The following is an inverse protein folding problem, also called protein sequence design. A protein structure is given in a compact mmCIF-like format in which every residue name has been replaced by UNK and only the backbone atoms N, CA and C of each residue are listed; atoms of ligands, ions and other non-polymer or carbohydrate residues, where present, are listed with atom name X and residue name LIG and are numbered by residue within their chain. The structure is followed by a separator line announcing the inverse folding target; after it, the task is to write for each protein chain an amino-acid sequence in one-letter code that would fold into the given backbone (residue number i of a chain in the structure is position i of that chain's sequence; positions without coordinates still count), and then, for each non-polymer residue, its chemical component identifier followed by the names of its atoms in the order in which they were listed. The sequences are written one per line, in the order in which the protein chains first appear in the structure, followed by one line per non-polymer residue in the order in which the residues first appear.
data_IF_451726500419
#
_entry.id   IF_451726500419
#
_cell.length_a   1.000
_cell.length_b   1.000
_cell.length_c   1.000
_cell.angle_alpha   90.00
_cell.angle_beta   90.00
_cell.angle_gamma   90.00
#
_symmetry.space_group_name_H-M   'P 1'
#
loop_
_entity.id
_entity.type
_entity.pdbx_description
1 polymer ?
#
# COMPACT_ATOMS: atom_id res chain seq x y z
N UNK A 1 4.45 13.12 -5.15
CA UNK A 1 4.16 11.24 -4.76
C UNK A 1 4.30 11.35 -3.57
N UNK A 2 3.89 10.49 -2.83
CA UNK A 2 3.54 10.03 -1.51
C UNK A 2 4.60 8.67 -1.62
N UNK A 3 5.43 8.32 -1.32
CA UNK A 3 6.06 6.91 -0.84
C UNK A 3 5.18 5.88 -0.43
N UNK A 4 4.73 4.91 -0.91
CA UNK A 4 3.63 3.86 -0.61
C UNK A 4 3.86 3.64 1.03
N UNK A 5 5.04 3.39 1.02
CA UNK A 5 5.47 3.02 2.66
C UNK A 5 5.29 4.02 3.51
N UNK A 6 5.64 5.73 3.52
CA UNK A 6 5.03 6.24 3.85
C UNK A 6 3.79 6.76 4.50
N UNK A 7 2.74 6.60 2.97
CA UNK A 7 1.44 6.53 3.00
C UNK A 7 0.77 5.64 3.76
N UNK A 8 1.67 4.08 3.96
CA UNK A 8 0.90 2.80 5.08
C UNK A 8 1.34 3.51 5.98
N UNK A 9 2.35 4.07 6.68
CA UNK A 9 3.05 4.30 7.48
C UNK A 9 1.96 5.34 8.35
N UNK A 10 1.81 6.52 8.01
CA UNK A 10 0.81 7.03 7.98
C UNK A 10 -0.65 6.69 8.37
N UNK A 11 -1.15 5.80 7.37
CA UNK A 11 -2.48 5.27 7.95
C UNK A 11 -2.62 4.80 8.76
N UNK A 12 -1.30 3.94 9.16
CA UNK A 12 -1.55 3.02 10.55
C UNK A 12 -1.12 3.54 11.78
N UNK A 13 -0.13 4.65 12.30
CA UNK A 13 -0.60 5.66 12.81
C UNK A 13 -2.12 6.43 12.79
N UNK A 14 -2.51 6.59 12.10
CA UNK A 14 -3.93 7.17 12.08
C UNK A 14 -5.14 5.81 12.86
N UNK A 15 -5.03 4.84 12.44
CA UNK A 15 -5.27 3.54 13.08
C UNK A 15 -5.43 3.43 14.15
N UNK A 16 -3.72 3.47 14.80
CA UNK A 16 -3.40 3.62 16.27
C UNK A 16 -4.00 4.66 17.10
N UNK A 17 -4.75 5.81 16.62
CA UNK A 17 -4.72 6.55 17.16
C UNK A 17 -6.29 6.55 18.07
N UNK A 18 -6.65 7.77 18.89
CA UNK A 18 -7.97 8.20 19.46
C UNK A 18 -9.63 7.88 18.70
N UNK A 19 -10.70 7.26 19.06
CA UNK A 19 -11.65 7.47 18.52
C UNK A 19 -12.80 6.07 17.95
N UNK A 20 -13.54 6.21 17.34
CA UNK A 20 -14.32 4.92 17.19
C UNK A 20 -13.49 3.88 16.02
N UNK A 21 -13.16 3.16 15.68
CA UNK A 21 -12.79 2.01 14.61
C UNK A 21 -13.33 2.68 13.42
N UNK A 22 -14.31 2.86 12.99
CA UNK A 22 -14.67 2.95 11.73
C UNK A 22 -14.11 4.23 11.72
N UNK A 23 -14.43 5.18 12.52
CA UNK A 23 -13.48 6.93 11.92
C UNK A 23 -12.86 6.41 11.65
N UNK A 24 -11.31 6.05 12.47
CA UNK A 24 -10.38 5.71 12.20
C UNK A 24 -9.95 5.01 10.87
N UNK A 25 -10.41 4.30 10.23
CA UNK A 25 -10.53 3.83 9.24
C UNK A 25 -11.06 4.43 7.86
N UNK A 26 -12.03 5.13 8.24
CA UNK A 26 -12.54 6.48 6.78
C UNK A 26 -11.35 7.56 6.63
N UNK A 27 -10.98 8.14 7.64
CA UNK A 27 -9.57 8.96 8.26
C UNK A 27 -8.14 8.59 7.23
N UNK A 28 -7.76 6.93 7.52
CA UNK A 28 -6.49 6.46 7.75
C UNK A 28 -6.72 6.31 5.97
N UNK A 29 -7.63 5.82 5.44
CA UNK A 29 -7.66 5.54 4.25
C UNK A 29 -8.01 6.95 3.43
N UNK A 30 -8.74 7.69 3.39
CA UNK A 30 -9.01 8.75 2.63
C UNK A 30 -7.63 9.62 2.64
N UNK A 31 -7.05 9.81 3.56
CA UNK A 31 -5.85 10.87 3.97
C UNK A 31 -4.90 10.21 3.23
N UNK A 32 -4.27 8.91 3.61
CA UNK A 32 -3.17 8.79 3.36
C UNK A 32 -3.43 7.40 1.88
N UNK A 33 -4.00 6.56 1.64
CA UNK A 33 -3.88 5.33 0.63
C UNK A 33 -4.96 5.76 -0.36
N UNK A 34 -5.95 6.24 -0.28
CA UNK A 34 -6.72 6.24 -1.54
C UNK A 34 -6.31 7.07 -2.59
N UNK A 35 -5.15 8.14 -2.77
CA UNK A 35 -4.37 8.67 -3.72
C UNK A 35 -3.11 7.33 -4.33
N UNK A 36 -2.94 6.25 -4.01
CA UNK A 36 -1.60 5.30 -4.12
C UNK A 36 -2.17 4.45 -4.98
N UNK A 37 -1.54 4.52 -6.23
CA UNK A 37 -2.34 3.76 -7.38
C UNK A 37 -1.74 2.39 -7.24
N UNK A 38 -2.21 1.39 -7.98
CA UNK A 38 -2.09 -0.17 -7.64
C UNK A 38 -0.92 -0.51 -8.39
N UNK A 39 -0.60 0.92 -9.59
CA UNK A 39 0.84 0.37 -9.72
C UNK A 39 2.10 0.53 -9.22
N UNK A 40 2.23 1.56 -8.21
CA UNK A 40 3.19 1.73 -7.51
C UNK A 40 3.51 0.92 -6.31
N UNK A 41 2.49 0.04 -6.46
CA UNK A 41 2.69 -0.97 -5.28
C UNK A 41 3.41 -2.79 -5.99
N UNK A 42 4.65 -2.92 -5.65
CA UNK A 42 4.79 -4.59 -5.48
C UNK A 42 3.75 -5.20 -6.07
N UNK A 43 3.72 -6.44 -7.06
CA UNK A 43 3.12 -7.22 -7.69
C UNK A 43 2.65 -8.36 -6.73
N UNK A 44 2.96 -9.11 -5.51
CA UNK A 44 2.40 -9.55 -4.79
C UNK A 44 1.50 -8.81 -3.92
N UNK A 45 1.36 -8.04 -3.32
CA UNK A 45 0.53 -6.75 -2.73
C UNK A 45 -0.68 -6.37 -3.68
N UNK A 46 -0.84 -6.53 -5.27
CA UNK A 46 -1.64 -5.31 -5.62
C UNK A 46 -3.19 -5.93 -5.35
N UNK A 47 -3.45 -7.55 -5.90
CA UNK A 47 -4.24 -7.94 -5.33
C UNK A 47 -4.50 -7.85 -3.93
N UNK A 48 -3.96 -7.60 -2.67
CA UNK A 48 -4.18 -7.44 -1.23
C UNK A 48 -4.96 -6.32 -1.34
N UNK A 49 -4.16 -4.84 -1.87
CA UNK A 49 -4.62 -3.87 -1.96
C UNK A 49 -5.77 -3.14 -2.78
N UNK A 50 -6.22 -3.96 -3.52
CA UNK A 50 -7.22 -3.90 -4.59
C UNK A 50 -8.69 -4.66 -3.75
N UNK A 51 -8.25 -5.85 -3.18
CA UNK A 51 -9.48 -6.26 -1.78
C UNK A 51 -9.61 -5.12 -1.22
N UNK A 52 -8.80 -4.38 -0.19
CA UNK A 52 -9.21 -3.62 0.16
C UNK A 52 -9.80 -2.76 0.19
N UNK A 53 -9.39 -1.48 -1.28
CA UNK A 53 -9.40 -0.65 -1.79
C UNK A 53 -11.31 -0.70 -2.43
N UNK A 54 -11.73 -2.60 -2.51
CA UNK A 54 -12.92 -2.90 -2.99
C UNK A 54 -13.91 -2.29 -1.62
N UNK A 55 -12.87 -3.16 -0.29
CA UNK A 55 -13.73 -3.34 0.70
C UNK A 55 -14.25 -1.79 1.33
N UNK A 56 -13.39 -1.29 1.08
CA UNK A 56 -13.84 0.40 1.55
C UNK A 56 -14.63 1.18 0.08
N UNK A 57 -14.48 0.45 -0.90
CA UNK A 57 -15.41 1.45 -1.56
C UNK A 57 -16.75 0.69 -2.20
N UNK A 58 -17.22 -0.56 -1.43
CA UNK A 58 -18.43 -1.39 -2.42
C UNK A 58 -19.95 -0.88 -2.02
N UNK A 59 -20.03 -0.06 -0.98
CA UNK A 59 -21.02 0.25 -1.05
C UNK A 59 -21.31 1.66 -1.68
N UNK A 60 -22.55 1.63 -2.29
CA UNK A 60 -22.95 3.37 -2.93
C UNK A 60 -23.16 4.14 -2.18
N UNK A 61 -22.51 5.52 -2.54
CA UNK A 61 -23.03 6.93 -1.47
C UNK A 61 -24.85 6.81 -1.37
N UNK A 62 -24.66 7.64 -0.38
CA UNK A 62 -26.14 8.00 -0.07
C UNK A 62 -25.70 9.93 0.20
N UNK A 63 -26.73 10.61 -0.83
CA UNK A 63 -26.94 11.80 0.18
C UNK A 63 -25.92 12.48 0.06
N UNK A 64 -24.88 12.52 -1.59
CA UNK A 64 -23.38 13.24 -1.41
C UNK A 64 -22.39 12.87 -0.69
N UNK A 65 -22.76 11.99 0.32
CA UNK A 65 -21.60 11.31 1.30
C UNK A 65 -20.25 10.69 -0.12
N UNK A 66 -19.18 10.25 0.48
CA UNK A 66 -18.07 9.79 -0.27
C UNK A 66 -18.00 8.12 -0.11
N UNK A 67 -18.13 7.09 -1.13
CA UNK A 67 -17.81 5.86 -1.00
C UNK A 67 -17.38 5.32 -0.27
N UNK A 68 -16.26 5.67 0.74
CA UNK A 68 -15.73 5.24 2.09
C UNK A 68 -16.67 5.13 2.81
N UNK A 69 -17.11 6.66 3.23
CA UNK A 69 -17.69 7.12 4.48
C UNK A 69 -19.18 5.48 4.13
N UNK A 70 -19.56 5.87 2.94
CA UNK A 70 -20.74 4.81 2.91
C UNK A 70 -20.39 3.53 3.01
N UNK A 71 -19.68 2.80 2.58
CA UNK A 71 -18.84 1.80 3.01
C UNK A 71 -18.39 1.10 4.11
N UNK A 72 -17.76 2.28 5.36
CA UNK A 72 -17.80 2.10 6.57
C UNK A 72 -18.82 2.14 7.44
N UNK A 73 -20.03 2.49 7.00
CA UNK A 73 -20.93 2.95 7.82
C UNK A 73 -21.96 1.58 7.93
N UNK A 74 -21.82 1.00 6.58
CA UNK A 74 -22.41 -0.41 6.56
C UNK A 74 -21.76 -1.41 7.25
N UNK A 75 -20.51 -1.37 7.35
CA UNK A 75 -19.79 -2.26 7.79
C UNK A 75 -19.80 -2.97 9.28
N UNK A 76 -19.90 -3.83 9.87
CA UNK A 76 -20.14 -4.43 10.78
C UNK A 76 -18.71 -4.09 11.73
N UNK A 77 -18.49 -3.98 13.07
CA UNK A 77 -17.76 -4.13 13.95
C UNK A 77 -16.62 -4.95 13.12
N UNK A 78 -16.79 -6.44 13.54
CA UNK A 78 -16.01 -7.22 12.71
C UNK A 78 -15.16 -6.78 11.36
N UNK A 79 -16.07 -6.86 11.10
CA UNK A 79 -15.63 -6.35 9.39
C UNK A 79 -14.51 -5.40 9.28
N UNK A 80 -14.58 -3.86 10.36
CA UNK A 80 -13.93 -2.87 10.36
C UNK A 80 -12.77 -3.24 10.82
N UNK A 81 -12.64 -4.35 11.99
CA UNK A 81 -11.20 -4.63 12.78
C UNK A 81 -10.59 -5.57 11.36
N UNK A 82 -11.24 -6.31 11.03
CA UNK A 82 -10.16 -6.98 9.98
C UNK A 82 -10.07 -6.15 8.50
N UNK A 83 -10.61 -5.03 8.40
CA UNK A 83 -10.13 -4.07 7.00
C UNK A 83 -8.81 -3.46 7.78
N UNK A 84 -9.18 -2.91 9.19
CA UNK A 84 -7.89 -2.48 9.95
C UNK A 84 -6.52 -3.72 10.08
N UNK A 85 -6.92 -4.67 10.10
CA UNK A 85 -5.82 -5.79 10.26
C UNK A 85 -5.07 -5.76 8.88
N UNK A 86 -5.77 -5.85 8.11
CA UNK A 86 -5.50 -5.66 6.73
C UNK A 86 -4.74 -4.52 5.92
N UNK A 87 -4.99 -3.06 6.68
CA UNK A 87 -4.22 -2.32 6.46
C UNK A 87 -2.64 -2.10 7.07
N UNK A 88 -2.61 -3.02 8.23
CA UNK A 88 -1.24 -3.56 8.92
C UNK A 88 -0.51 -4.33 8.12
N UNK A 89 -1.13 -5.40 7.89
CA UNK A 89 -0.47 -6.73 7.10
C UNK A 89 0.28 -5.81 5.77
N UNK A 90 -0.25 -4.96 5.07
CA UNK A 90 -0.29 -4.55 4.03
C UNK A 90 1.03 -3.59 3.92
N UNK A 91 1.12 -2.60 5.45
CA UNK A 91 2.38 -2.26 5.44
C UNK A 91 3.66 -2.63 5.79
N UNK A 92 3.04 -4.21 6.94
CA UNK A 92 4.44 -5.15 6.69
C UNK A 92 4.65 -5.85 5.78
N UNK A 93 3.92 -5.54 4.61
CA UNK A 93 4.84 -6.06 3.26
C UNK A 93 5.67 -4.88 2.62
N UNK A 94 4.83 -3.79 2.48
CA UNK A 94 5.68 -2.84 1.96
C UNK A 94 6.77 -2.82 2.51
N UNK A 95 6.97 -2.48 3.61
CA UNK A 95 8.23 -2.48 4.53
C UNK A 95 9.50 -3.23 4.13
N UNK A 96 8.77 -4.63 4.02
CA UNK A 96 9.87 -5.59 3.28
C UNK A 96 10.35 -5.72 1.96
N UNK A 97 9.19 -5.10 1.25
CA UNK A 97 9.46 -4.72 -0.48
C UNK A 97 10.76 -3.60 -0.69
N UNK A 98 9.94 -2.91 0.30
CA UNK A 98 10.40 -1.43 0.18
C UNK A 98 12.20 -1.32 0.47
N UNK A 99 12.29 -2.15 1.41
CA UNK A 99 14.14 -2.07 1.70
C UNK A 99 15.27 -2.63 0.73
N UNK A 100 13.93 -4.24 0.19
CA UNK A 100 14.69 -5.14 -1.06
C UNK A 100 14.86 -4.68 -2.33
N UNK A 101 14.23 -3.04 -2.92
CA UNK A 101 14.90 -2.86 -3.95
C UNK A 101 16.04 -2.30 -4.06
N UNK A 102 17.20 -2.08 -3.31
CA UNK A 102 18.42 -1.58 -2.67
C UNK A 102 19.55 -2.63 -3.54
N UNK A 103 18.96 -3.53 -3.84
CA UNK A 103 19.75 -5.15 -4.79
C UNK A 103 19.51 -4.02 -6.44
N UNK A 104 19.99 -3.42 -7.00
CA UNK A 104 20.14 -3.01 -8.49
C UNK A 104 21.26 -4.53 -8.42
N UNK A 105 20.80 -5.16 -9.73
CA UNK A 105 22.00 -6.24 -10.18
C UNK A 105 22.95 -5.24 -10.64
N UNK A 106 24.24 -5.19 -9.99
CA UNK A 106 25.51 -5.01 -10.69
C UNK A 106 25.73 -5.64 -12.65
N UNK A 107 25.30 -4.60 -12.92
CA UNK A 107 25.55 -5.00 -14.83
C UNK A 107 26.89 -5.18 -15.03
N UNK A 108 27.18 -6.60 -14.55
CA UNK A 108 28.00 -7.25 -15.03
C UNK A 108 28.67 -7.68 -16.90
N UNK A 109 28.30 -6.48 -17.24
CA UNK A 109 28.72 -6.29 -18.44
C UNK A 109 29.68 -4.94 -18.80
N UNK A 110 31.08 -5.18 -18.16
CA UNK A 110 32.14 -4.50 -18.83
C UNK A 110 32.86 -5.13 -20.35
N UNK A 111 32.76 -4.64 -21.23
CA UNK A 111 33.14 -5.49 -22.44
C UNK A 111 34.58 -5.19 -22.07
N UNK A 112 35.21 -6.49 -22.42
CA UNK A 112 36.77 -6.55 -22.30
C UNK A 112 37.31 -6.50 -23.78
N UNK A 113 38.41 -5.05 -23.00
CA UNK A 113 39.12 -4.01 -24.35
C UNK A 113 39.66 -5.20 -24.87
N UNK A 114 39.86 -4.96 -26.46
CA UNK A 114 40.45 -6.54 -27.23
C UNK A 114 42.02 -5.58 -27.39
N UNK A 115 42.86 -6.09 -26.52
CA UNK A 115 44.40 -5.72 -26.78
C UNK A 115 44.78 -6.00 -25.40
N UNK A 116 45.12 -7.66 -25.71
CA UNK A 116 46.31 -8.77 -24.83
C UNK A 116 46.28 -10.11 -25.36
N UNK A 117 45.94 -9.69 -26.52
CA UNK A 117 46.64 -11.20 -27.65
C UNK A 117 48.04 -10.72 -28.26
N UNK A 118 48.91 -11.33 -26.93
CA UNK A 118 50.13 -11.10 -27.08
C UNK A 118 50.67 -12.19 -28.23
N UNK A 119 51.28 -11.78 -29.35
CA UNK A 119 52.08 -12.68 -30.47
C UNK A 119 52.91 -13.48 -29.51
N UNK A 120 53.10 -14.65 -29.91
CA UNK A 120 53.82 -15.96 -29.71
C UNK A 120 53.70 -17.16 -30.82
#
# INVERSE_FOLDING_TARGET
MSHPTESFSAAVSVLAGNGHIKQRLIKAYEENLQSIEEDQLPIPMKQRFADLRHLMQRVAPLNGEGAVCASVRKMSLDEADQCAKLMVELYGKVIRHGDGQAAKPIDSQQPVPPFLVKSG
#
